data_IF_082343547336
#
_entry.id   IF_082343547336
#
_cell.length_a   1.000
_cell.length_b   1.000
_cell.length_c   1.000
_cell.angle_alpha   90.00
_cell.angle_beta   90.00
_cell.angle_gamma   90.00
#
_symmetry.space_group_name_H-M   'P 1'
#
loop_
_entity.id
_entity.type
_entity.pdbx_description
1 polymer ?
#
# COMPACT_ATOMS: atom_id res chain seq x y z
N UNK A 1 2.09 -46.26 -41.78
CA UNK A 1 0.89 -45.63 -41.17
C UNK A 1 2.16 -44.55 -39.99
N UNK A 2 2.55 -45.22 -39.14
CA UNK A 2 2.86 -44.47 -37.97
C UNK A 2 3.95 -43.00 -37.90
N UNK A 3 5.00 -43.50 -39.18
CA UNK A 3 5.30 -42.37 -39.75
C UNK A 3 5.04 -40.79 -40.07
N UNK A 4 3.53 -40.65 -40.51
CA UNK A 4 2.91 -39.66 -40.58
C UNK A 4 2.27 -39.00 -39.36
N UNK A 5 2.06 -40.11 -38.29
CA UNK A 5 1.03 -39.23 -37.08
C UNK A 5 2.54 -38.52 -36.73
N UNK A 6 3.80 -39.35 -36.35
CA UNK A 6 4.44 -38.58 -35.61
C UNK A 6 5.40 -37.32 -36.42
N UNK A 7 4.96 -36.70 -37.55
CA UNK A 7 5.30 -36.08 -38.53
C UNK A 7 4.21 -34.68 -37.80
N UNK A 8 2.74 -35.23 -37.98
CA UNK A 8 1.54 -34.58 -37.76
C UNK A 8 1.96 -33.92 -36.49
N UNK A 9 2.43 -34.89 -35.56
CA UNK A 9 2.38 -34.39 -34.01
C UNK A 9 3.21 -33.56 -33.63
N UNK A 10 4.43 -33.73 -34.77
CA UNK A 10 5.48 -32.37 -34.22
C UNK A 10 5.32 -31.40 -34.87
N UNK A 11 4.55 -31.57 -35.64
CA UNK A 11 4.10 -29.86 -36.36
C UNK A 11 3.07 -29.21 -35.28
N UNK A 12 1.86 -30.00 -34.84
CA UNK A 12 1.28 -29.61 -34.07
C UNK A 12 2.06 -28.66 -32.91
N UNK A 13 2.77 -30.06 -32.28
CA UNK A 13 3.72 -29.28 -31.16
C UNK A 13 4.50 -27.93 -31.41
N UNK A 14 5.35 -27.81 -32.43
CA UNK A 14 5.72 -26.87 -32.76
C UNK A 14 4.89 -25.85 -33.16
N UNK A 15 3.82 -25.90 -33.88
CA UNK A 15 2.84 -24.85 -34.13
C UNK A 15 2.04 -24.43 -32.34
N UNK A 16 2.02 -25.35 -31.58
CA UNK A 16 1.92 -24.54 -30.16
C UNK A 16 2.99 -24.05 -29.71
N UNK A 17 4.00 -24.09 -30.02
CA UNK A 17 5.38 -23.62 -29.04
C UNK A 17 5.21 -22.38 -30.27
N UNK A 18 5.18 -22.22 -31.46
CA UNK A 18 5.55 -20.55 -31.93
C UNK A 18 4.02 -19.72 -31.49
N UNK A 19 2.84 -20.71 -31.20
CA UNK A 19 2.23 -19.73 -30.58
C UNK A 19 2.10 -19.16 -29.36
N UNK A 20 3.02 -20.09 -28.60
CA UNK A 20 3.22 -20.06 -27.24
C UNK A 20 4.17 -18.77 -26.76
N UNK A 21 5.23 -18.45 -27.87
CA UNK A 21 6.43 -18.03 -27.36
C UNK A 21 6.52 -16.78 -28.85
N UNK A 22 5.51 -16.43 -29.42
CA UNK A 22 4.99 -15.42 -30.82
C UNK A 22 3.72 -15.29 -30.20
N UNK A 23 2.88 -15.58 -29.83
CA UNK A 23 1.39 -14.56 -29.28
C UNK A 23 2.22 -13.28 -27.40
N UNK A 24 2.16 -12.47 -27.99
CA UNK A 24 2.45 -11.51 -27.08
C UNK A 24 0.86 -11.19 -26.16
N UNK A 25 0.37 -11.71 -25.37
CA UNK A 25 -0.64 -11.78 -24.79
C UNK A 25 -1.45 -10.57 -24.05
N UNK A 26 -0.13 -9.70 -24.21
CA UNK A 26 -0.35 -8.00 -23.63
C UNK A 26 -0.65 -7.31 -24.16
N UNK A 27 -1.78 -6.36 -24.39
CA UNK A 27 -2.07 -5.67 -25.52
C UNK A 27 -0.77 -4.58 -25.18
N UNK A 28 -1.02 -3.80 -26.42
CA UNK A 28 -0.10 -3.18 -26.49
C UNK A 28 0.01 -2.02 -25.38
N UNK A 29 -1.20 -1.09 -25.30
CA UNK A 29 -1.11 -0.11 -24.35
C UNK A 29 -1.31 -0.20 -22.81
N UNK A 30 -1.07 -1.97 -22.63
CA UNK A 30 -0.64 -2.37 -21.39
C UNK A 30 1.41 -2.25 -20.95
N UNK A 31 1.56 -2.26 -22.38
CA UNK A 31 3.10 -2.69 -22.22
C UNK A 31 3.27 -1.26 -21.93
N UNK A 32 2.76 -0.07 -22.65
CA UNK A 32 3.03 1.41 -22.81
C UNK A 32 2.80 1.65 -21.43
N UNK A 33 1.69 1.47 -20.88
CA UNK A 33 1.59 2.08 -19.40
C UNK A 33 2.19 1.44 -18.56
N UNK A 34 2.86 0.36 -18.50
CA UNK A 34 3.84 -0.33 -17.75
C UNK A 34 5.18 0.26 -17.75
N UNK A 35 5.71 0.24 -19.10
CA UNK A 35 7.18 0.77 -19.50
C UNK A 35 7.20 2.52 -18.66
N UNK A 36 6.09 3.12 -19.08
CA UNK A 36 6.03 3.97 -18.03
C UNK A 36 5.46 4.83 -17.01
N UNK A 37 5.20 3.39 -16.40
CA UNK A 37 5.12 3.82 -15.05
C UNK A 37 6.50 3.29 -14.35
N UNK A 38 7.24 2.19 -14.98
CA UNK A 38 8.46 1.85 -14.21
C UNK A 38 9.63 3.13 -14.67
N UNK A 39 9.62 3.53 -15.92
CA UNK A 39 10.55 5.06 -16.29
C UNK A 39 10.04 6.52 -14.89
N UNK A 40 8.75 5.95 -14.28
CA UNK A 40 8.48 7.18 -13.66
C UNK A 40 8.58 6.97 -12.73
N UNK A 41 8.78 5.82 -11.95
CA UNK A 41 9.06 4.82 -10.48
C UNK A 41 10.69 5.60 -10.54
N UNK A 42 11.45 5.20 -11.53
CA UNK A 42 13.12 4.96 -11.55
C UNK A 42 13.11 6.43 -11.80
N UNK A 43 12.71 7.43 -12.44
CA UNK A 43 13.11 8.99 -12.16
C UNK A 43 12.30 9.72 -11.35
N UNK A 44 11.58 9.21 -10.26
CA UNK A 44 11.03 9.74 -8.82
C UNK A 44 11.61 9.26 -7.59
N UNK A 45 13.03 10.04 -7.44
CA UNK A 45 13.71 9.94 -6.05
C UNK A 45 13.49 11.25 -5.00
N UNK A 46 13.81 10.66 -3.76
CA UNK A 46 13.70 11.69 -2.70
C UNK A 46 13.81 13.11 -2.93
N UNK A 47 14.70 13.20 -3.79
CA UNK A 47 15.81 14.34 -3.87
C UNK A 47 15.05 15.36 -4.91
N UNK A 48 14.19 14.78 -5.64
CA UNK A 48 13.08 15.33 -7.21
C UNK A 48 12.02 15.54 -5.94
N UNK A 49 11.22 15.05 -5.34
CA UNK A 49 10.32 14.90 -4.62
C UNK A 49 10.55 16.21 -3.36
N UNK A 50 11.47 15.95 -2.76
CA UNK A 50 12.52 17.49 -1.77
C UNK A 50 12.04 19.00 -3.07
N UNK A 51 12.57 18.53 -3.91
CA UNK A 51 12.83 20.07 -4.72
C UNK A 51 11.19 20.37 -5.11
N UNK A 52 10.02 19.92 -5.58
CA UNK A 52 9.18 20.24 -5.16
C UNK A 52 8.27 20.62 -4.41
N UNK A 53 8.50 19.98 -2.78
CA UNK A 53 7.80 20.09 -1.80
C UNK A 53 9.15 21.72 -1.04
N UNK A 54 10.09 21.44 -1.21
CA UNK A 54 10.71 22.97 -1.12
C UNK A 54 10.41 24.32 -1.61
N UNK A 55 10.00 24.29 -2.55
CA UNK A 55 8.78 25.17 -3.21
C UNK A 55 7.25 26.00 -2.49
N UNK A 56 6.83 25.02 -1.71
CA UNK A 56 6.32 25.24 -0.86
C UNK A 56 6.19 25.90 0.04
N UNK A 57 6.86 25.48 0.97
CA UNK A 57 7.48 25.86 2.15
C UNK A 57 7.99 26.84 2.51
N UNK A 58 7.48 27.88 4.24
CA UNK A 58 8.40 28.81 4.77
C UNK A 58 9.27 28.90 4.83
N UNK A 59 9.62 30.34 4.29
CA UNK A 59 12.09 30.04 4.59
C UNK A 59 12.06 29.52 6.10
N UNK A 60 11.45 29.60 7.15
CA UNK A 60 11.99 28.73 8.33
C UNK A 60 11.95 27.51 7.80
N UNK A 61 11.13 26.57 7.85
CA UNK A 61 11.38 25.30 7.32
C UNK A 61 12.54 24.86 6.29
N UNK A 62 12.52 26.47 5.64
CA UNK A 62 13.39 25.66 4.32
C UNK A 62 14.95 25.68 4.76
N UNK A 63 15.55 26.67 5.38
CA UNK A 63 16.63 27.03 6.69
C UNK A 63 16.73 25.50 7.70
N UNK A 64 15.66 25.15 8.04
CA UNK A 64 15.80 24.04 9.36
C UNK A 64 16.13 22.67 8.78
N UNK A 65 15.54 22.47 7.78
CA UNK A 65 15.63 21.28 6.97
C UNK A 65 17.06 21.28 6.39
N UNK A 66 17.52 22.11 5.09
CA UNK A 66 18.83 22.74 4.96
C UNK A 66 19.72 22.37 6.10
N UNK A 67 19.87 23.28 7.24
CA UNK A 67 20.85 22.55 8.15
C UNK A 67 20.72 21.66 8.65
N UNK A 68 19.50 20.64 8.82
CA UNK A 68 19.48 19.32 9.14
C UNK A 68 20.44 18.44 8.18
N UNK A 69 19.60 18.51 6.90
CA UNK A 69 20.65 18.20 5.13
C UNK A 69 22.10 18.10 5.87
N UNK A 70 22.76 19.11 5.82
CA UNK A 70 24.16 19.64 6.08
C UNK A 70 24.62 18.69 7.04
N UNK A 71 23.83 18.71 8.21
CA UNK A 71 24.87 18.13 9.44
C UNK A 71 24.67 16.69 9.10
N UNK A 72 23.26 16.20 8.44
CA UNK A 72 23.29 14.55 8.00
C UNK A 72 24.53 14.38 6.99
N UNK A 73 24.94 15.20 6.33
CA UNK A 73 26.03 14.98 4.85
C UNK A 73 27.65 15.02 5.83
N UNK A 74 27.52 15.70 6.51
CA UNK A 74 28.86 16.13 7.39
C UNK A 74 29.12 15.17 8.40
N UNK A 75 28.35 14.42 8.99
CA UNK A 75 28.58 13.63 10.41
C UNK A 75 29.11 12.64 9.83
N UNK A 76 29.95 11.73 10.35
CA UNK A 76 30.70 10.17 10.21
C UNK A 76 30.21 9.21 11.19
N UNK A 77 29.26 9.67 12.38
CA UNK A 77 28.81 9.08 13.57
C UNK A 77 27.48 8.32 12.95
N UNK A 78 27.34 7.03 13.03
CA UNK A 78 26.24 6.64 12.13
C UNK A 78 24.85 7.08 12.96
N UNK A 79 25.22 7.00 14.17
CA UNK A 79 24.06 7.45 15.44
C UNK A 79 23.67 8.67 15.12
N UNK A 80 24.54 9.43 15.11
CA UNK A 80 24.43 10.75 14.99
C UNK A 80 23.55 11.34 13.53
N UNK A 81 24.04 10.53 12.80
CA UNK A 81 23.38 10.69 11.26
C UNK A 81 21.84 10.09 11.00
N UNK A 82 21.26 8.61 12.21
CA UNK A 82 20.24 8.12 12.45
C UNK A 82 18.92 9.73 13.28
N UNK A 83 19.92 9.78 14.28
CA UNK A 83 19.35 11.27 15.00
C UNK A 83 18.60 11.99 14.12
N UNK A 84 19.44 12.89 13.28
CA UNK A 84 19.28 13.47 12.10
C UNK A 84 18.19 13.10 11.22
N UNK A 85 18.32 12.00 10.68
CA UNK A 85 17.48 11.42 9.89
C UNK A 85 15.97 11.05 10.47
N UNK A 86 16.33 10.74 11.70
CA UNK A 86 14.53 10.98 12.90
C UNK A 86 13.81 12.36 12.38
N UNK A 87 14.92 13.49 12.81
CA UNK A 87 14.37 14.73 13.02
C UNK A 87 13.99 15.26 11.35
N UNK A 88 14.45 14.51 10.27
CA UNK A 88 14.09 15.36 9.04
C UNK A 88 12.75 14.29 8.67
N UNK A 89 12.79 12.92 9.08
CA UNK A 89 11.94 12.24 8.73
C UNK A 89 10.34 12.59 9.73
N UNK A 90 10.56 13.39 10.60
CA UNK A 90 9.50 13.68 11.44
C UNK A 90 9.39 15.02 11.27
N UNK A 91 9.95 16.02 10.45
CA UNK A 91 9.66 17.49 10.16
C UNK A 91 9.02 17.37 8.52
N UNK A 92 9.19 16.65 7.84
CA UNK A 92 8.30 16.22 6.47
C UNK A 92 7.02 15.58 6.69
N UNK A 93 7.06 14.87 7.76
CA UNK A 93 5.38 13.96 8.19
C UNK A 93 4.89 15.22 8.84
N UNK A 94 5.31 16.10 9.35
CA UNK A 94 4.27 17.32 10.11
C UNK A 94 4.03 18.08 9.09
N UNK A 95 4.79 18.65 8.06
CA UNK A 95 5.07 19.44 6.94
C UNK A 95 3.65 18.97 5.81
N UNK A 96 3.39 17.52 6.02
CA UNK A 96 2.00 16.95 5.39
C UNK A 96 2.77 16.13 3.93
N UNK A 97 4.28 15.79 4.02
CA UNK A 97 5.01 15.12 2.93
C UNK A 97 5.30 13.80 3.09
N UNK A 98 4.32 12.98 3.54
CA UNK A 98 5.03 11.64 4.35
C UNK A 98 5.64 10.95 2.87
N UNK A 99 5.86 10.86 2.20
CA UNK A 99 6.43 9.73 0.88
C UNK A 99 8.25 10.29 1.16
N UNK A 100 8.57 11.63 1.49
CA UNK A 100 9.61 12.22 1.73
C UNK A 100 10.45 11.83 3.04
N UNK A 101 8.80 11.97 4.23
CA UNK A 101 9.45 11.18 5.52
C UNK A 101 9.77 9.67 5.60
N UNK A 102 8.97 8.90 4.65
CA UNK A 102 9.11 7.68 4.65
C UNK A 102 10.64 7.27 3.98
N UNK A 103 10.88 8.40 3.07
CA UNK A 103 12.34 7.40 2.49
C UNK A 103 13.44 7.97 3.74
N UNK A 104 13.22 8.92 4.61
CA UNK A 104 14.19 9.13 5.71
C UNK A 104 14.13 8.04 6.68
N UNK A 105 12.93 7.55 7.28
CA UNK A 105 12.50 6.34 7.99
C UNK A 105 12.85 5.06 7.23
N UNK A 106 13.21 4.46 5.96
CA UNK A 106 13.61 3.93 5.03
C UNK A 106 15.25 3.74 5.38
N UNK A 107 15.79 4.95 5.52
CA UNK A 107 17.74 4.84 5.40
C UNK A 107 17.55 4.77 6.94
N UNK A 108 17.06 4.90 7.66
CA UNK A 108 16.81 4.25 9.12
C UNK A 108 16.83 3.11 9.23
N UNK A 109 16.21 2.58 8.92
CA UNK A 109 15.51 1.08 9.02
C UNK A 109 16.65 0.14 7.63
N UNK A 110 17.35 1.10 6.82
CA UNK A 110 18.58 0.54 6.31
C UNK A 110 19.94 0.24 6.99
N UNK A 111 20.46 1.25 7.86
CA UNK A 111 21.30 1.78 9.20
C UNK A 111 21.04 0.49 10.16
N UNK A 112 19.61 0.63 10.78
CA UNK A 112 19.39 -0.36 11.95
C UNK A 112 18.21 -1.37 10.79
N UNK A 113 18.18 -2.48 10.71
CA UNK A 113 17.85 -3.15 10.46
C UNK A 113 17.00 -4.15 11.24
N UNK A 114 15.82 -3.32 11.41
CA UNK A 114 14.67 -4.23 12.28
C UNK A 114 13.55 -4.39 11.82
N UNK A 115 12.79 -5.24 12.59
CA UNK A 115 11.06 -5.31 12.31
C UNK A 115 10.70 -4.01 12.22
N UNK A 116 10.80 -3.46 13.11
CA UNK A 116 9.85 -2.01 13.86
C UNK A 116 10.66 -0.95 12.78
N UNK A 117 11.77 -0.76 12.98
CA UNK A 117 12.22 -0.08 12.02
C UNK A 117 11.76 0.15 10.07
N UNK A 118 11.79 -1.07 9.98
CA UNK A 118 10.75 -1.77 8.33
C UNK A 118 9.81 -0.97 8.20
N UNK A 119 8.93 -1.43 9.38
CA UNK A 119 7.55 -1.53 9.22
C UNK A 119 6.60 0.34 9.72
N UNK A 120 7.89 0.57 10.72
CA UNK A 120 7.71 2.14 10.41
C UNK A 120 7.87 2.94 9.05
N UNK A 121 8.88 2.61 8.34
CA UNK A 121 8.68 2.82 6.61
C UNK A 121 8.04 2.84 5.78
N UNK A 122 7.81 1.43 6.01
CA UNK A 122 6.55 1.06 5.49
C UNK A 122 5.25 1.64 5.46
N UNK A 123 4.58 1.76 6.69
CA UNK A 123 3.72 2.59 7.41
C UNK A 123 3.66 4.34 7.19
N UNK A 124 4.84 4.74 7.18
CA UNK A 124 4.79 6.50 7.02
C UNK A 124 4.92 6.67 5.43
N UNK A 125 5.29 5.35 4.31
CA UNK A 125 4.90 5.77 2.89
C UNK A 125 3.69 5.41 2.53
N UNK A 126 2.90 4.37 3.35
CA UNK A 126 1.23 3.96 3.10
C UNK A 126 0.51 5.71 3.44
N UNK A 127 1.04 6.19 3.96
CA UNK A 127 -0.05 7.57 4.22
C UNK A 127 -0.14 8.37 3.41
N UNK A 128 0.95 8.31 1.91
CA UNK A 128 0.89 9.07 1.25
C UNK A 128 -0.12 8.34 -0.02
N UNK A 129 -0.33 7.24 0.41
CA UNK A 129 -0.85 6.23 -1.17
C UNK A 129 -2.75 7.35 -1.18
N UNK A 130 -3.10 7.45 0.05
CA UNK A 130 -4.57 8.35 -0.41
C UNK A 130 -4.33 9.47 -1.06
N UNK A 131 -3.14 10.11 -1.12
CA UNK A 131 -3.37 11.53 -1.24
C UNK A 131 -3.64 11.60 -3.11
N UNK A 132 -4.57 11.76 -3.39
CA UNK A 132 -4.43 11.64 -5.10
C UNK A 132 -4.12 12.49 -5.65
N UNK A 133 -3.76 13.76 -5.40
CA UNK A 133 -2.83 14.89 -6.05
C UNK A 133 -1.39 14.68 -7.30
N UNK A 134 -0.90 13.57 -6.97
CA UNK A 134 0.14 13.57 -7.36
C UNK A 134 0.42 11.96 -7.79
N UNK A 135 -0.26 11.40 -9.08
CA UNK A 135 0.22 9.72 -9.55
C UNK A 135 1.87 9.40 -9.06
N UNK A 136 2.43 10.14 -9.23
CA UNK A 136 3.82 10.07 -9.14
C UNK A 136 4.59 9.40 -7.71
N UNK A 137 3.92 10.44 -7.02
CA UNK A 137 4.23 10.33 -5.37
C UNK A 137 3.61 9.00 -4.63
N UNK A 138 2.57 8.93 -5.15
CA UNK A 138 1.31 7.67 -4.83
C UNK A 138 2.24 6.14 -5.53
N UNK A 139 2.96 6.32 -6.45
CA UNK A 139 3.38 4.92 -7.06
C UNK A 139 4.94 5.04 -6.98
N UNK A 140 5.52 6.28 -6.36
CA UNK A 140 7.03 5.86 -5.40
C UNK A 140 6.55 5.57 -4.02
N UNK A 141 5.66 6.05 -3.33
CA UNK A 141 5.18 5.73 -2.20
C UNK A 141 5.02 3.81 -2.09
N UNK A 142 3.84 3.65 -2.86
CA UNK A 142 3.46 2.46 -3.08
C UNK A 142 4.98 1.48 -2.86
N UNK A 143 5.70 1.74 -4.25
CA UNK A 143 6.76 0.96 -4.69
C UNK A 143 7.76 0.97 -3.05
N UNK A 144 8.01 1.73 -2.11
CA UNK A 144 9.27 1.87 -0.93
C UNK A 144 8.13 1.25 -0.57
N UNK A 145 6.99 1.51 0.23
CA UNK A 145 6.37 0.88 1.04
C UNK A 145 5.64 -0.70 1.12
N UNK A 146 5.73 -1.41 -0.44
CA UNK A 146 6.27 -2.64 -0.41
C UNK A 146 7.40 -3.56 -0.04
N UNK A 147 8.62 -2.88 -0.43
CA UNK A 147 10.09 -3.24 -0.19
C UNK A 147 10.01 -3.45 1.33
N UNK A 148 9.45 -1.75 1.64
CA UNK A 148 9.37 -1.52 3.56
C UNK A 148 8.92 -2.84 4.04
N UNK A 149 7.30 -3.28 3.99
CA UNK A 149 7.00 -4.24 4.61
C UNK A 149 7.37 -5.81 4.12
N UNK A 150 8.13 -5.89 3.14
CA UNK A 150 8.56 -7.38 2.89
C UNK A 150 9.76 -7.63 3.59
N UNK A 151 10.65 -6.73 3.96
CA UNK A 151 11.80 -6.32 4.62
C UNK A 151 11.38 -6.60 6.19
N UNK A 152 10.44 -5.98 6.84
CA UNK A 152 9.51 -6.60 7.96
C UNK A 152 9.30 -7.34 8.29
N UNK A 153 8.70 -8.43 6.76
CA UNK A 153 7.86 -9.61 7.24
C UNK A 153 9.46 -10.68 7.31
N UNK A 154 10.17 -10.38 6.65
CA UNK A 154 11.52 -11.28 6.02
C UNK A 154 11.96 -11.26 7.51
N UNK A 155 12.23 -10.51 8.40
CA UNK A 155 12.61 -10.39 10.06
C UNK A 155 12.05 -11.13 10.99
N UNK A 156 10.60 -10.43 10.69
CA UNK A 156 9.26 -11.05 11.74
C UNK A 156 8.26 -11.84 11.02
N UNK A 157 8.22 -12.92 10.22
CA UNK A 157 7.57 -13.51 9.32
C UNK A 157 5.72 -14.11 10.23
N UNK A 158 5.95 -14.61 11.53
CA UNK A 158 5.09 -14.59 12.04
C UNK A 158 4.29 -12.97 12.31
N UNK A 159 4.33 -12.20 12.33
CA UNK A 159 3.75 -11.09 12.45
C UNK A 159 2.89 -10.79 11.50
N UNK A 160 1.54 -10.97 11.49
CA UNK A 160 0.43 -10.49 10.67
C UNK A 160 -0.10 -8.92 9.93
N UNK A 161 0.90 -8.06 10.76
CA UNK A 161 0.40 -6.44 11.24
C UNK A 161 0.96 -6.24 9.96
N UNK A 162 2.39 -6.56 9.69
CA UNK A 162 3.12 -5.99 7.93
C UNK A 162 2.66 -7.33 7.32
N UNK A 163 2.13 -8.32 7.33
CA UNK A 163 1.38 -9.01 6.23
C UNK A 163 -0.11 -8.37 5.80
N UNK A 164 -0.90 -7.62 6.69
CA UNK A 164 -1.77 -6.72 6.68
C UNK A 164 -1.59 -4.94 5.87
N UNK A 165 -0.75 -4.85 6.25
CA UNK A 165 -0.20 -3.50 5.90
C UNK A 165 0.22 -3.60 4.42
N UNK A 166 1.22 -4.61 3.68
CA UNK A 166 1.63 -4.88 2.60
C UNK A 166 -0.09 -5.20 1.47
N UNK A 167 -0.95 -6.50 2.37
CA UNK A 167 -1.60 -6.63 1.73
C UNK A 167 -2.79 -5.34 1.06
N UNK A 168 -2.95 -4.16 2.27
CA UNK A 168 -3.37 -2.91 1.80
C UNK A 168 -2.94 -2.08 0.71
N UNK A 169 -1.50 -1.86 0.54
CA UNK A 169 -1.06 -1.01 -0.65
C UNK A 169 -1.05 -1.80 -1.48
N UNK A 170 -1.04 -3.11 -1.81
CA UNK A 170 -1.25 -4.37 -3.10
C UNK A 170 -2.94 -3.79 -3.48
N UNK A 171 -3.40 -3.86 -2.35
CA UNK A 171 -5.07 -2.95 -2.77
C UNK A 171 -5.54 -2.01 -3.11
N UNK A 172 -4.41 -0.87 -2.91
CA UNK A 172 -4.45 0.05 -3.07
C UNK A 172 -4.26 1.08 -3.88
N UNK A 173 -3.00 0.33 -4.73
CA UNK A 173 -2.06 0.01 -6.05
C UNK A 173 -1.76 -1.14 -6.17
N UNK A 174 -2.56 -2.00 -7.44
CA UNK A 174 -2.52 -3.35 -7.52
C UNK A 174 -1.06 -3.44 -8.45
N UNK A 175 -0.41 -4.65 -8.26
CA UNK A 175 0.60 -4.72 -9.58
C UNK A 175 -0.29 -5.32 -10.61
N UNK A 176 0.63 -5.19 -12.13
CA UNK A 176 -0.36 -5.08 -12.80
C UNK A 176 -0.41 -6.52 -13.34
N UNK A 177 0.83 -7.36 -13.39
CA UNK A 177 0.87 -8.85 -13.12
C UNK A 177 0.11 -9.66 -12.19
N UNK A 178 -0.64 -8.99 -11.00
CA UNK A 178 -1.41 -9.77 -10.55
C UNK A 178 -1.99 -8.93 -9.65
N UNK A 179 -3.57 -8.11 -9.86
CA UNK A 179 -4.22 -7.18 -9.66
C UNK A 179 -4.75 -7.40 -8.14
N UNK A 180 -4.85 -9.05 -7.89
CA UNK A 180 -5.78 -9.41 -7.00
C UNK A 180 -4.38 -10.03 -5.81
N UNK A 181 -3.73 -9.58 -5.97
CA UNK A 181 -2.21 -10.01 -5.00
C UNK A 181 -2.86 -9.56 -3.28
N UNK A 182 -2.90 -8.09 -3.75
CA UNK A 182 -3.28 -7.67 -2.48
C UNK A 182 -4.63 -8.33 -1.57
N UNK A 183 -5.98 -8.42 -2.39
CA UNK A 183 -6.85 -8.94 -1.64
C UNK A 183 -7.10 -10.11 -1.07
N UNK A 184 -5.84 -11.43 -1.92
CA UNK A 184 -5.84 -13.15 -1.63
C UNK A 184 -4.99 -12.69 -0.86
N UNK A 185 -3.88 -11.66 -0.45
CA UNK A 185 -3.35 -11.47 1.06
C UNK A 185 -4.51 -11.52 2.03
N UNK A 186 -5.12 -10.46 2.18
CA UNK A 186 -6.54 -10.15 2.99
C UNK A 186 -7.60 -11.50 3.55
N UNK A 187 -8.08 -12.04 2.30
CA UNK A 187 -8.38 -13.60 2.22
C UNK A 187 -7.69 -14.89 3.27
N UNK A 188 -6.49 -14.57 2.80
CA UNK A 188 -5.65 -15.91 3.37
C UNK A 188 -5.57 -15.37 5.02
N UNK A 189 -5.41 -14.18 5.06
CA UNK A 189 -5.17 -13.40 6.84
C UNK A 189 -6.45 -13.41 7.72
N UNK A 190 -7.64 -13.52 6.49
CA UNK A 190 -9.06 -13.98 7.26
C UNK A 190 -8.96 -15.08 7.86
N UNK A 191 -8.43 -15.68 6.60
CA UNK A 191 -8.59 -17.56 7.31
C UNK A 191 -7.44 -17.83 8.66
N UNK A 192 -6.45 -17.35 8.36
CA UNK A 192 -5.27 -17.48 9.52
C UNK A 192 -5.97 -17.05 10.78
N UNK A 193 -6.48 -15.75 10.85
CA UNK A 193 -6.73 -15.10 12.19
C UNK A 193 -7.96 -14.26 11.97
N UNK A 194 -9.19 -15.79 11.83
CA UNK A 194 -10.52 -15.14 11.65
C UNK A 194 -11.34 -14.18 12.28
N UNK A 195 -10.97 -14.39 14.03
CA UNK A 195 -11.65 -12.92 14.84
C UNK A 195 -10.57 -11.45 15.12
N UNK A 196 -10.10 -11.29 14.17
CA UNK A 196 -9.22 -10.38 13.73
C UNK A 196 -10.08 -9.20 13.45
N UNK A 197 -10.09 -8.45 14.46
CA UNK A 197 -11.15 -7.07 14.13
C UNK A 197 -10.48 -6.24 12.95
N UNK A 198 -9.56 -5.90 12.51
CA UNK A 198 -8.73 -4.96 11.86
C UNK A 198 -8.58 -5.36 10.78
N UNK A 199 -8.49 -6.84 10.76
CA UNK A 199 -9.01 -7.81 9.18
C UNK A 199 -10.09 -7.63 8.71
N UNK A 200 -10.94 -8.10 9.21
CA UNK A 200 -12.56 -8.20 9.28
C UNK A 200 -13.10 -6.48 8.56
N UNK A 201 -12.58 -5.53 9.21
CA UNK A 201 -12.95 -4.10 9.05
C UNK A 201 -12.61 -3.44 8.07
N UNK A 202 -11.02 -3.84 7.03
CA UNK A 202 -10.51 -4.03 5.74
C UNK A 202 -11.51 -4.72 4.77
N UNK A 203 -11.34 -5.68 5.18
CA UNK A 203 -12.42 -6.90 4.03
C UNK A 203 -13.92 -6.35 3.74
N UNK A 204 -14.31 -5.63 5.28
CA UNK A 204 -15.86 -5.17 5.05
C UNK A 204 -16.05 -3.40 4.19
N UNK A 205 -14.75 -2.99 4.01
CA UNK A 205 -14.81 -1.58 3.77
C UNK A 205 -14.37 -2.25 2.00
N UNK A 206 -13.50 -3.23 1.88
CA UNK A 206 -13.29 -3.57 0.36
C UNK A 206 -14.73 -4.19 0.11
N UNK A 207 -15.57 -4.72 0.54
CA UNK A 207 -16.77 -5.28 0.06
C UNK A 207 -17.58 -4.20 -0.40
N UNK A 208 -17.29 -2.78 0.47
CA UNK A 208 -18.35 -1.81 0.41
C UNK A 208 -17.63 -1.09 -1.14
N UNK A 209 -16.60 -1.30 -1.86
CA UNK A 209 -16.22 -0.39 -2.73
C UNK A 209 -16.30 -1.80 -3.88
N UNK A 210 -16.17 -2.56 -3.60
CA UNK A 210 -16.53 -3.40 -4.90
C UNK A 210 -18.03 -3.95 -4.69
N UNK A 211 -19.21 -3.13 -3.94
CA UNK A 211 -20.73 -3.69 -4.29
C UNK A 211 -21.19 -4.81 -4.05
N UNK A 212 -20.40 -5.50 -2.73
CA UNK A 212 -20.55 -7.12 -2.00
C UNK A 212 -21.54 -6.57 -1.06
N UNK A 213 -22.46 -5.61 -0.45
CA UNK A 213 -22.89 -5.11 0.79
C UNK A 213 -23.09 -5.75 1.78
N UNK A 214 -23.68 -7.44 1.22
CA UNK A 214 -23.90 -8.31 2.20
C UNK A 214 -22.85 -8.56 3.02
N UNK A 215 -21.93 -9.31 2.00
CA UNK A 215 -20.57 -9.34 2.52
C UNK A 215 -19.98 -8.02 3.97
N UNK A 216 -20.06 -7.18 3.14
CA UNK A 216 -19.83 -6.02 4.23
C UNK A 216 -20.12 -5.68 5.83
N UNK A 217 -21.74 -6.32 5.40
CA UNK A 217 -22.77 -6.15 6.86
C UNK A 217 -21.72 -6.67 7.96
N UNK A 218 -21.67 -8.09 7.44
CA UNK A 218 -21.33 -9.37 8.37
C UNK A 218 -20.00 -9.09 8.82
N UNK A 219 -19.11 -8.79 8.03
CA UNK A 219 -17.67 -8.43 8.49
C UNK A 219 -17.48 -7.00 9.10
N UNK A 220 -18.10 -6.35 8.71
CA UNK A 220 -18.26 -5.10 9.77
C UNK A 220 -18.60 -5.32 10.80
N UNK A 221 -19.80 -6.03 11.06
CA UNK A 221 -20.47 -6.19 12.31
C UNK A 221 -19.65 -7.34 13.11
N UNK A 222 -18.91 -8.32 12.29
CA UNK A 222 -18.32 -8.77 13.25
C UNK A 222 -16.90 -8.03 13.87
N UNK A 223 -16.31 -7.41 13.01
CA UNK A 223 -15.50 -6.30 13.29
C UNK A 223 -15.66 -5.25 14.73
N UNK A 224 -16.69 -4.81 14.84
CA UNK A 224 -17.27 -4.05 15.77
C UNK A 224 -18.16 -4.85 16.92
N UNK A 225 -18.52 -6.18 16.69
CA UNK A 225 -18.39 -7.21 18.15
C UNK A 225 -17.26 -7.29 18.72
N UNK A 226 -15.97 -7.63 18.01
CA UNK A 226 -14.96 -7.80 19.15
C UNK A 226 -13.93 -6.77 19.10
N UNK A 227 -13.75 -6.14 18.80
CA UNK A 227 -13.28 -4.22 18.73
C UNK A 227 -14.31 -3.31 18.40
N UNK A 228 -14.97 -2.40 20.06
CA UNK A 228 -16.20 -1.66 19.81
C UNK A 228 -15.79 -0.41 19.64
N UNK A 229 -13.81 -0.18 19.68
CA UNK A 229 -13.61 1.36 19.65
C UNK A 229 -13.31 1.20 18.11
N UNK A 230 -14.01 1.25 17.50
CA UNK A 230 -13.78 1.67 15.76
C UNK A 230 -14.88 2.35 15.51
N UNK A 231 -14.82 3.48 15.50
CA UNK A 231 -15.97 4.38 15.74
C UNK A 231 -16.71 4.83 13.82
N UNK A 232 -15.31 4.88 12.94
CA UNK A 232 -15.60 4.56 11.57
C UNK A 232 -16.44 3.58 10.82
N UNK A 233 -16.38 2.56 11.76
CA UNK A 233 -17.56 1.13 10.89
C UNK A 233 -18.75 1.75 11.06
N UNK A 234 -19.02 2.65 11.78
CA UNK A 234 -20.83 3.17 11.90
C UNK A 234 -21.18 3.94 10.53
N UNK A 235 -19.95 4.24 9.75
CA UNK A 235 -20.40 5.01 8.51
C UNK A 235 -20.29 4.30 7.60
N UNK A 236 -19.70 2.86 7.44
CA UNK A 236 -19.71 2.17 6.72
C UNK A 236 -20.56 1.14 6.85
N UNK A 237 -21.41 0.80 7.83
CA UNK A 237 -22.21 0.18 8.52
C UNK A 237 -23.33 0.93 7.49
N UNK A 238 -23.49 2.01 7.85
CA UNK A 238 -24.53 2.79 7.24
C UNK A 238 -25.10 2.65 6.06
N UNK A 239 -24.10 2.99 4.85
CA UNK A 239 -23.65 3.07 3.51
C UNK A 239 -24.18 1.02 3.55
N UNK A 240 -23.60 0.40 4.02
CA UNK A 240 -23.91 -1.30 3.30
C UNK A 240 -25.47 -1.32 3.78
N UNK A 241 -25.89 -1.20 4.64
CA UNK A 241 -27.44 -1.29 5.29
C UNK A 241 -28.40 -0.44 4.49
N UNK A 242 -27.80 0.82 3.77
CA UNK A 242 -29.04 1.14 2.96
C UNK A 242 -28.93 0.79 1.38
N UNK A 243 -27.57 0.20 1.03
CA UNK A 243 -27.60 -0.72 0.05
C UNK A 243 -27.97 -2.06 -0.31
N UNK A 244 -28.34 -2.71 1.14
CA UNK A 244 -29.22 -3.81 1.22
C UNK A 244 -30.37 -3.63 1.83
N UNK A 245 -31.07 -2.53 2.19
CA UNK A 245 -32.76 -2.12 2.36
C UNK A 245 -32.73 -2.49 3.81
N UNK A 246 -32.07 -2.62 4.60
CA UNK A 246 -32.49 -2.37 5.71
C UNK A 246 -32.17 -1.18 6.53
N UNK A 247 -33.19 -0.37 6.63
CA UNK A 247 -33.28 1.51 7.06
C UNK A 247 -33.21 1.33 8.05
N UNK A 248 -33.87 0.70 9.63
CA UNK A 248 -33.84 0.62 10.53
C UNK A 248 -32.41 0.95 10.89
N UNK A 249 -31.18 -0.16 10.68
CA UNK A 249 -30.36 -0.36 10.77
C UNK A 249 -29.76 0.51 10.55
N UNK A 250 -29.61 1.26 9.04
CA UNK A 250 -28.83 1.91 8.47
C UNK A 250 -28.90 3.50 9.55
N UNK A 251 -30.37 4.04 9.91
CA UNK A 251 -30.54 5.12 10.24
C UNK A 251 -29.74 5.35 11.58
N UNK A 252 -29.87 4.41 12.52
CA UNK A 252 -29.02 3.69 13.76
C UNK A 252 -27.74 4.37 13.07
N UNK A 253 -27.00 3.53 12.18
CA UNK A 253 -25.66 3.23 12.26
C UNK A 253 -25.20 4.92 11.66
N UNK A 254 -25.89 5.68 10.85
CA UNK A 254 -26.39 7.02 10.24
C UNK A 254 -25.99 8.33 11.69
N UNK A 255 -26.38 7.79 12.92
CA UNK A 255 -26.64 8.71 14.30
C UNK A 255 -25.25 8.07 14.52
N UNK A 256 -25.01 7.35 14.93
CA UNK A 256 -23.18 6.77 15.40
C UNK A 256 -22.33 7.44 15.15
N UNK A 257 -22.55 7.17 13.36
CA UNK A 257 -21.57 7.60 12.46
C UNK A 257 -21.42 9.40 12.86
N UNK A 258 -22.45 10.18 12.82
CA UNK A 258 -22.61 11.75 12.85
C UNK A 258 -21.34 12.01 14.40
N UNK A 259 -22.20 11.26 15.46
CA UNK A 259 -21.52 11.40 16.79
C UNK A 259 -20.29 10.94 16.82
N UNK A 260 -19.35 10.37 16.02
CA UNK A 260 -17.87 10.09 15.78
C UNK A 260 -17.08 10.71 15.37
N UNK A 261 -17.46 11.94 14.61
CA UNK A 261 -17.16 12.79 13.84
C UNK A 261 -16.65 14.43 14.17
N UNK A 262 -17.43 14.02 15.60
CA UNK A 262 -17.30 15.25 16.13
C UNK A 262 -16.07 15.22 17.16
#
# INVERSE_FOLDING_TARGET
MYKVQYLVLFLSVLLLLTMYVGCETKASDVKEMTKTRALVVENTTREVLEIYAKKKLSSTDLLLLENLNKDLDKNTDLNKKAEIARKLSAKWYDLGYPAIAGAYAEMLAEWFPTPEAWSIAGTTFGQAIPQKEDAKVRDFAAAHAVTAFENAISLAPEDWTNKLNLALVLTEVPPQDNPMKGVKMLLDLDANYPDNARILFHLGRLAIQTGQFEKAVVRLEKSLKLDNNQPQIYCLLERAYRETSISDLADKAAEKCRNSIK
#
